data_IF_000614316273
#
_entry.id   IF_000614316273
#
_cell.length_a   1.000
_cell.length_b   1.000
_cell.length_c   1.000
_cell.angle_alpha   90.00
_cell.angle_beta   90.00
_cell.angle_gamma   90.00
#
_symmetry.space_group_name_H-M   'P 1'
#
loop_
_entity.id
_entity.type
_entity.pdbx_description
1 polymer ?
#
# COMPACT_ATOMS: atom_id res chain seq x y z
N UNK A 1 6.34 -1.58 12.89
CA UNK A 1 5.36 -0.54 12.86
C UNK A 1 3.79 -1.09 12.78
N UNK A 2 2.85 -0.90 13.18
CA UNK A 2 1.83 -1.72 13.58
C UNK A 2 0.75 -1.70 12.37
N UNK A 3 0.39 -0.97 11.71
CA UNK A 3 -0.13 -0.40 10.50
C UNK A 3 0.18 0.59 9.50
N UNK A 4 -0.46 0.49 8.27
CA UNK A 4 0.02 2.13 7.51
C UNK A 4 -0.95 2.94 7.87
N UNK A 5 -2.08 2.62 7.76
CA UNK A 5 -3.29 3.36 8.14
C UNK A 5 -4.11 3.07 9.31
N UNK A 6 -5.01 4.85 9.82
CA UNK A 6 -6.32 4.38 10.73
C UNK A 6 -7.23 4.35 10.62
N UNK A 7 -8.41 4.43 11.37
CA UNK A 7 -9.59 4.66 11.09
C UNK A 7 -10.19 6.08 10.71
N UNK A 8 -9.48 7.17 11.97
CA UNK A 8 -9.28 8.74 11.43
C UNK A 8 -8.61 8.43 9.89
N UNK A 9 -8.30 7.93 9.58
CA UNK A 9 -7.86 8.16 7.96
C UNK A 9 -8.49 7.31 6.87
N UNK A 10 -9.36 6.46 7.36
CA UNK A 10 -10.19 6.10 6.27
C UNK A 10 -11.94 7.45 6.38
N UNK A 11 -11.71 7.80 7.64
CA UNK A 11 -13.07 8.57 7.89
C UNK A 11 -13.29 9.84 7.04
N UNK A 12 -11.83 10.39 6.75
CA UNK A 12 -11.06 11.54 5.76
C UNK A 12 -12.08 11.27 4.63
N UNK A 13 -11.88 9.87 3.66
CA UNK A 13 -12.41 9.56 2.86
C UNK A 13 -13.80 8.96 2.47
N UNK A 14 -14.38 8.39 3.72
CA UNK A 14 -15.54 7.91 3.75
C UNK A 14 -15.93 8.43 5.22
N UNK A 15 -16.86 9.43 5.40
CA UNK A 15 -16.93 9.72 6.56
C UNK A 15 -18.00 8.62 7.80
N UNK A 16 -19.12 8.05 6.77
CA UNK A 16 -19.61 6.98 7.62
C UNK A 16 -19.49 5.96 7.70
N UNK A 17 -17.62 5.80 7.41
CA UNK A 17 -17.25 4.15 7.63
C UNK A 17 -17.88 3.56 9.19
N UNK A 18 -17.38 4.12 9.73
CA UNK A 18 -17.86 3.64 11.14
C UNK A 18 -19.55 3.83 11.73
N UNK A 19 -20.21 4.36 10.87
CA UNK A 19 -21.51 4.06 11.26
C UNK A 19 -22.45 2.86 10.62
N UNK A 20 -21.79 2.38 10.06
CA UNK A 20 -22.13 0.92 8.80
C UNK A 20 -22.05 -0.69 9.91
N UNK A 21 -22.36 0.12 11.36
CA UNK A 21 -22.52 -1.22 12.13
C UNK A 21 -21.01 -1.98 12.84
N UNK A 22 -19.92 -1.50 12.01
CA UNK A 22 -18.51 -1.73 12.68
C UNK A 22 -17.77 -0.73 13.41
N UNK A 23 -17.70 -1.17 14.57
CA UNK A 23 -16.68 -0.01 15.97
C UNK A 23 -15.36 0.38 15.36
N UNK A 24 -14.89 -0.66 14.89
CA UNK A 24 -13.00 -0.26 14.25
C UNK A 24 -13.01 -1.53 12.75
N UNK A 25 -11.87 -1.34 11.83
CA UNK A 25 -11.67 -1.81 10.86
C UNK A 25 -10.54 -2.07 10.55
N UNK A 26 -9.64 -2.19 12.38
CA UNK A 26 -8.43 -2.86 12.56
C UNK A 26 -7.72 -4.16 11.91
N UNK A 27 -8.88 -4.76 11.51
CA UNK A 27 -8.54 -6.42 11.19
C UNK A 27 -8.12 -6.00 9.60
N UNK A 28 -9.13 -5.15 8.80
CA UNK A 28 -8.83 -4.92 7.54
C UNK A 28 -7.72 -3.69 7.30
N UNK A 29 -7.17 -2.95 8.12
CA UNK A 29 -5.86 -2.13 8.13
C UNK A 29 -5.02 -3.39 8.02
N UNK A 30 -4.38 -4.59 9.03
CA UNK A 30 -3.84 -5.62 9.46
C UNK A 30 -3.15 -6.35 8.23
N UNK A 31 -4.77 -6.69 7.77
CA UNK A 31 -4.84 -7.52 6.47
C UNK A 31 -4.52 -6.92 5.02
N UNK A 32 -4.45 -5.30 4.77
CA UNK A 32 -4.69 -4.25 3.98
C UNK A 32 -2.99 -4.02 3.87
N UNK A 33 -2.08 -3.99 5.21
CA UNK A 33 -0.96 -3.74 5.47
C UNK A 33 -0.34 -5.19 4.71
N UNK A 34 -0.84 -6.28 5.16
CA UNK A 34 -0.25 -7.86 4.48
C UNK A 34 -0.16 -7.44 2.72
N UNK A 35 -1.22 -7.39 2.22
CA UNK A 35 -1.00 -7.68 0.93
C UNK A 35 -0.47 -6.25 0.29
N UNK A 36 -0.04 -4.84 0.65
CA UNK A 36 0.58 -4.25 0.39
C UNK A 36 1.94 -4.58 0.54
N UNK A 37 2.26 -5.56 1.37
CA UNK A 37 3.93 -5.60 2.22
C UNK A 37 4.16 -6.68 1.41
N UNK A 38 3.36 -7.65 0.49
CA UNK A 38 3.48 -8.99 0.21
C UNK A 38 3.94 -8.12 -1.43
N UNK A 39 3.58 -7.21 -2.19
CA UNK A 39 3.28 -6.95 -3.41
C UNK A 39 4.04 -6.17 -3.50
N UNK A 40 4.92 -5.03 -2.50
CA UNK A 40 6.24 -4.40 -1.90
C UNK A 40 6.96 -5.16 -2.24
N UNK A 41 7.13 -6.26 -2.01
CA UNK A 41 8.69 -7.45 -1.39
C UNK A 41 8.86 -7.85 -2.89
N UNK A 42 7.67 -8.53 -3.06
CA UNK A 42 8.12 -9.12 -4.41
C UNK A 42 8.43 -8.12 -5.78
N UNK A 43 7.45 -6.94 -6.28
CA UNK A 43 7.29 -6.29 -7.52
C UNK A 43 8.65 -5.44 -7.12
N UNK A 44 9.21 -4.32 -6.14
CA UNK A 44 9.75 -4.02 -5.75
C UNK A 44 10.78 -3.50 -5.39
N UNK A 45 10.93 -4.30 -4.06
CA UNK A 45 12.23 -4.97 -3.22
C UNK A 45 13.04 -5.85 -3.84
N UNK A 46 12.57 -6.69 -4.68
CA UNK A 46 13.18 -7.90 -4.92
C UNK A 46 14.13 -7.45 -6.03
N UNK A 47 13.49 -5.99 -6.76
CA UNK A 47 14.63 -5.88 -8.02
C UNK A 47 15.25 -4.75 -7.62
N UNK A 48 15.33 -3.48 -6.72
CA UNK A 48 16.06 -2.58 -6.44
C UNK A 48 17.21 -3.16 -4.73
N UNK A 49 16.50 -3.99 -4.28
CA UNK A 49 17.58 -5.11 -3.37
C UNK A 49 18.94 -5.14 -4.26
N UNK A 50 18.36 -5.98 -5.46
CA UNK A 50 19.80 -6.32 -6.61
C UNK A 50 20.60 -5.24 -6.93
N UNK A 51 20.16 -4.03 -6.92
CA UNK A 51 20.33 -2.91 -7.40
C UNK A 51 21.68 -2.66 -6.40
N UNK A 52 21.34 -2.36 -5.39
CA UNK A 52 22.37 -2.38 -3.97
C UNK A 52 22.72 -3.83 -3.24
N UNK A 53 23.54 -4.42 -4.61
CA UNK A 53 24.10 -5.68 -4.55
C UNK A 53 23.58 -6.78 -2.70
N UNK A 54 22.41 -6.17 -2.69
CA UNK A 54 21.84 -6.94 -1.12
C UNK A 54 21.10 -7.95 -2.23
N UNK A 55 21.55 -9.45 -1.49
CA UNK A 55 20.75 -10.69 -2.18
C UNK A 55 19.28 -10.00 -0.82
N UNK A 56 18.29 -10.63 -1.61
CA UNK A 56 16.75 -10.14 -1.06
C UNK A 56 16.10 -11.67 -0.88
N UNK A 57 17.13 -12.69 -1.00
CA UNK A 57 16.24 -14.34 -0.14
C UNK A 57 17.37 -14.54 1.57
N UNK A 58 18.01 -13.51 1.71
CA UNK A 58 18.62 -13.12 3.25
C UNK A 58 18.43 -11.82 3.82
N UNK A 59 17.92 -10.87 3.37
CA UNK A 59 17.60 -9.90 3.48
C UNK A 59 15.99 -9.63 3.15
N UNK A 60 15.20 -9.60 4.04
CA UNK A 60 13.83 -9.92 3.24
C UNK A 60 13.09 -8.64 3.14
N UNK A 61 12.22 -7.89 2.37
CA UNK A 61 11.56 -6.56 3.01
C UNK A 61 11.39 -6.52 4.01
N UNK A 62 11.63 -5.35 5.27
CA UNK A 62 11.36 -5.02 6.05
C UNK A 62 10.35 -3.85 6.15
N UNK A 63 8.99 -3.75 6.36
CA UNK A 63 8.38 -2.40 6.19
C UNK A 63 8.30 -1.10 7.37
N UNK A 64 9.38 -1.69 8.41
CA UNK A 64 9.75 -0.60 9.42
C UNK A 64 10.76 -0.06 8.32
N UNK A 65 11.25 -0.15 7.57
CA UNK A 65 12.28 0.76 7.10
C UNK A 65 11.39 1.62 5.72
N UNK A 66 10.37 1.53 5.55
CA UNK A 66 9.50 2.41 4.66
C UNK A 66 9.25 3.45 5.20
N UNK A 67 9.15 4.53 4.37
CA UNK A 67 8.10 5.80 4.38
C UNK A 67 6.62 5.45 4.77
N UNK A 68 6.28 5.44 5.80
CA UNK A 68 4.76 4.90 6.17
C UNK A 68 3.90 6.24 5.53
N UNK A 69 4.72 7.10 5.66
CA UNK A 69 3.48 8.13 5.03
C UNK A 69 3.28 8.47 3.74
N UNK A 70 4.27 7.68 3.07
CA UNK A 70 4.17 7.73 1.45
C UNK A 70 2.82 6.53 1.09
N UNK A 71 2.45 5.64 1.70
CA UNK A 71 2.18 4.14 2.22
C UNK A 71 0.11 4.51 2.36
N UNK A 72 -0.02 5.49 3.28
CA UNK A 72 -1.24 5.67 4.05
C UNK A 72 -2.32 5.27 2.92
N UNK A 73 -1.84 6.72 1.82
CA UNK A 73 -3.42 7.10 1.12
C UNK A 73 -3.88 5.41 0.04
N UNK A 74 -2.75 4.83 -0.25
CA UNK A 74 -2.66 3.47 -0.77
C UNK A 74 -3.45 2.36 0.11
N UNK A 75 -3.04 2.56 1.46
CA UNK A 75 -3.18 1.60 2.74
C UNK A 75 -5.00 1.98 2.72
N UNK A 76 -4.91 3.20 2.58
CA UNK A 76 -7.18 3.64 2.66
C UNK A 76 -7.52 2.92 1.95
N UNK A 77 -7.17 3.18 0.67
CA UNK A 77 -7.57 2.55 -0.40
C UNK A 77 -8.06 0.59 -0.35
N UNK A 78 -7.04 0.03 0.30
CA UNK A 78 -7.16 -1.30 0.53
C UNK A 78 -8.01 -1.45 1.51
N UNK A 79 -8.06 -0.84 2.73
CA UNK A 79 -8.70 -0.88 3.90
C UNK A 79 -10.33 -0.99 3.50
N UNK A 80 -10.63 -0.11 2.79
CA UNK A 80 -12.09 0.50 1.79
C UNK A 80 -12.27 -0.64 1.12
N UNK A 81 -11.56 -1.07 0.62
CA UNK A 81 -11.96 -2.17 -0.36
C UNK A 81 -12.55 -3.32 0.42
N UNK A 82 -11.61 -3.76 1.11
CA UNK A 82 -11.71 -4.58 2.38
C UNK A 82 -13.21 -4.37 3.08
N UNK A 83 -12.92 -3.65 3.74
CA UNK A 83 -14.27 -3.02 4.78
C UNK A 83 -15.83 -2.89 3.59
N UNK A 84 -15.72 -2.85 2.62
CA UNK A 84 -16.88 -3.30 1.84
C UNK A 84 -17.09 -4.56 1.36
N UNK A 85 -15.98 -5.41 1.04
CA UNK A 85 -16.12 -6.85 1.03
C UNK A 85 -16.84 -7.19 1.84
N UNK A 86 -16.09 -7.02 2.97
CA UNK A 86 -17.28 -7.62 4.47
C UNK A 86 -18.73 -7.08 4.66
N UNK A 87 -18.65 -5.78 4.05
CA UNK A 87 -20.41 -5.23 4.20
C UNK A 87 -21.25 -5.55 3.22
N UNK A 88 -20.80 -6.46 1.90
CA UNK A 88 -21.19 -6.97 0.86
C UNK A 88 -22.37 -7.99 1.02
N UNK A 89 -23.89 -8.00 0.15
CA UNK A 89 -24.62 -9.35 0.77
C UNK A 89 -24.37 -10.72 0.18
N UNK A 90 -24.40 -11.59 0.43
CA UNK A 90 -24.31 -12.77 -0.35
C UNK A 90 -25.22 -12.85 -1.21
N UNK A 91 -25.80 -11.90 -1.69
CA UNK A 91 -26.76 -11.79 -3.18
C UNK A 91 -26.35 -12.03 -4.73
N UNK A 92 -26.91 -12.86 -5.55
CA UNK A 92 -26.54 -12.73 -6.80
C UNK A 92 -26.99 -11.21 -6.74
N UNK A 93 -27.89 -10.17 -6.65
CA UNK A 93 -27.92 -8.73 -7.10
C UNK A 93 -26.76 -8.13 -6.62
N UNK A 94 -26.42 -7.29 -7.67
CA UNK A 94 -25.61 -6.75 -7.04
C UNK A 94 -25.99 -5.11 -6.02
N UNK A 95 -25.37 -5.46 -5.03
CA UNK A 95 -25.56 -3.98 -3.91
C UNK A 95 -24.22 -2.83 -4.25
N UNK A 96 -24.88 -1.52 -3.64
CA UNK A 96 -24.35 -1.04 -3.13
C UNK A 96 -22.66 -0.82 -2.87
N UNK A 97 -22.50 -1.70 -1.97
CA UNK A 97 -21.70 -2.00 -1.13
C UNK A 97 -20.77 -2.61 -1.93
N UNK A 98 -20.87 -3.37 -3.18
CA UNK A 98 -19.84 -4.20 -4.54
C UNK A 98 -19.43 -3.40 -4.96
N UNK A 99 -20.06 -2.25 -5.47
CA UNK A 99 -19.83 -0.93 -6.10
C UNK A 99 -18.41 -0.22 -5.47
N UNK A 100 -19.16 0.17 -4.15
CA UNK A 100 -17.83 0.91 -3.62
C UNK A 100 -16.60 0.11 -3.53
N UNK A 101 -16.39 -1.44 -3.11
CA UNK A 101 -15.54 -2.21 -2.94
C UNK A 101 -15.10 -2.20 -4.47
N UNK A 102 -15.54 -2.16 -5.80
CA UNK A 102 -15.02 -2.14 -7.21
C UNK A 102 -14.19 -0.99 -7.24
N UNK A 103 -14.51 0.53 -6.78
CA UNK A 103 -14.16 1.71 -6.67
C UNK A 103 -13.15 1.60 -6.02
N UNK A 104 -12.87 1.05 -4.75
CA UNK A 104 -11.89 1.45 -4.14
C UNK A 104 -10.64 0.60 -4.58
N UNK A 105 -10.73 -0.64 -5.16
CA UNK A 105 -10.23 -1.80 -5.65
C UNK A 105 -9.21 -0.93 -7.01
N UNK A 106 -10.24 -0.69 -7.80
CA UNK A 106 -9.44 0.18 -8.68
C UNK A 106 -8.72 1.46 -8.18
N UNK A 107 -9.14 2.24 -7.54
CA UNK A 107 -8.36 2.88 -6.80
C UNK A 107 -6.59 3.05 -5.90
N UNK A 108 -7.03 1.66 -5.27
CA UNK A 108 -6.02 1.55 -4.77
C UNK A 108 -5.01 0.45 -6.02
N UNK A 109 -5.45 -0.15 -7.27
CA UNK A 109 -4.56 -0.14 -8.33
C UNK A 109 -3.80 0.54 -8.86
N UNK A 110 -4.40 1.82 -9.20
CA UNK A 110 -4.29 2.70 -9.64
C UNK A 110 -2.77 3.79 -8.63
N UNK A 111 -3.22 3.83 -7.15
CA UNK A 111 -2.31 3.96 -6.42
C UNK A 111 -0.75 3.47 -6.29
N UNK A 112 -1.12 2.53 -6.18
CA UNK A 112 0.02 1.68 -5.60
C UNK A 112 1.10 1.11 -7.05
N UNK A 113 0.11 1.31 -8.50
CA UNK A 113 0.97 1.42 -9.64
C UNK A 113 2.05 2.55 -9.42
N UNK A 114 1.12 3.92 -9.19
CA UNK A 114 1.91 4.85 -9.20
C UNK A 114 3.25 5.47 -8.27
N UNK A 115 2.85 4.61 -7.13
CA UNK A 115 3.96 4.37 -6.01
C UNK A 115 5.29 3.08 -6.53
N UNK A 116 5.19 2.58 -6.83
CA UNK A 116 5.68 1.53 -7.08
C UNK A 116 6.77 2.19 -8.79
N UNK A 117 5.79 2.66 -9.36
CA UNK A 117 6.75 3.44 -10.73
C UNK A 117 7.39 4.53 -10.21
N UNK A 118 7.23 5.29 -9.19
CA UNK A 118 8.03 6.28 -8.80
C UNK A 118 9.16 5.93 -7.73
N UNK A 119 8.83 4.62 -7.27
CA UNK A 119 9.59 4.13 -6.48
C UNK A 119 8.97 4.72 -5.05
N UNK A 120 9.50 3.35 -3.62
CA UNK A 120 8.98 3.35 -2.43
C UNK A 120 10.57 3.96 -1.72
N UNK A 121 10.33 5.17 -0.87
CA UNK A 121 11.37 5.67 0.16
C UNK A 121 11.50 4.52 1.32
N UNK A 122 12.71 4.04 1.25
CA UNK A 122 13.28 2.82 1.97
C UNK A 122 14.90 3.48 2.55
N UNK A 123 15.27 3.08 3.86
CA UNK A 123 16.20 2.80 4.66
C UNK A 123 16.85 2.00 4.44
N UNK A 124 18.16 1.72 3.39
CA UNK A 124 19.11 1.01 3.04
C UNK A 124 20.12 0.73 3.48
N UNK A 125 20.88 1.73 4.55
CA UNK A 125 21.58 1.51 5.74
C UNK A 125 21.52 1.39 6.67
N UNK A 126 20.22 1.16 7.83
CA UNK A 126 20.02 0.79 8.78
C UNK A 126 20.39 2.21 9.77
N UNK A 127 20.13 3.52 8.64
CA UNK A 127 19.91 4.61 9.69
C UNK A 127 19.15 5.49 10.64
N UNK A 128 18.12 4.48 10.25
CA UNK A 128 16.81 5.42 10.83
C UNK A 128 16.21 6.46 10.47
N UNK A 129 16.86 6.71 9.03
CA UNK A 129 16.94 8.24 8.71
C UNK A 129 16.51 8.24 6.72
N UNK A 130 15.57 8.52 6.17
CA UNK A 130 15.81 7.95 4.96
C UNK A 130 16.25 9.67 4.48
N UNK A 131 17.40 9.68 3.83
CA UNK A 131 18.05 10.50 3.02
C UNK A 131 17.83 11.07 2.17
N UNK A 132 18.36 12.28 1.49
CA UNK A 132 17.75 12.11 0.43
C UNK A 132 17.94 11.93 -0.85
N UNK A 133 19.21 10.89 -1.00
CA UNK A 133 19.95 10.34 -1.72
C UNK A 133 19.15 8.84 -1.87
N UNK A 134 18.55 8.42 -0.83
CA UNK A 134 17.33 7.39 -0.77
C UNK A 134 16.21 7.77 -0.94
N UNK A 135 15.60 8.80 -1.05
CA UNK A 135 14.51 9.41 -1.59
C UNK A 135 14.69 9.83 -2.97
N UNK A 136 14.29 8.79 -3.74
CA UNK A 136 13.79 8.66 -5.21
C UNK A 136 14.44 9.28 -5.90
N UNK A 137 15.55 8.86 -6.48
CA UNK A 137 16.30 9.36 -7.86
C UNK A 137 14.85 8.38 -9.31
N UNK A 138 14.14 9.24 -10.28
CA UNK A 138 13.47 8.70 -10.87
C UNK A 138 13.76 8.06 -11.92
N UNK A 139 13.89 6.31 -12.06
CA UNK A 139 14.13 5.59 -12.42
C UNK A 139 14.30 6.29 -14.54
N UNK A 140 15.35 6.61 -14.42
CA UNK A 140 16.45 7.30 -16.09
C UNK A 140 15.42 6.58 -16.91
N UNK A 141 14.65 6.75 -17.88
CA UNK A 141 14.62 5.89 -19.10
C UNK A 141 15.70 5.43 -20.01
N UNK A 142 16.32 4.45 -20.01
CA UNK A 142 17.67 4.48 -20.97
C UNK A 142 17.31 4.31 -22.16
N UNK A 143 17.00 5.87 -22.81
CA UNK A 143 17.06 6.23 -23.98
C UNK A 143 18.46 5.44 -25.19
N UNK A 144 17.35 4.05 -25.48
CA UNK A 144 18.07 3.25 -26.40
C UNK A 144 19.00 4.12 -27.67
N UNK A 145 19.67 4.41 -28.09
CA UNK A 145 20.65 5.26 -28.98
C UNK A 145 20.70 4.07 -30.25
N UNK A 146 19.81 4.71 -31.37
CA UNK A 146 19.48 4.72 -32.62
C UNK A 146 20.88 4.42 -33.36
#
# INVERSE_FOLDING_TARGET
>A
MANYSTDPDLVKIRPNILELGVASWNTQHTEAKAQIDRILESRWYNEVAAEHSINFRSTPFDADKCDAAQLVRVACYKTLELAYLFLMKDSPEPDGYEREMKLFGKMYKEELNLILSLGVNYDWDDSDTIEDDERLLPRYRRTQRV
#
